data_IF_303972734506
#
_entry.id   IF_303972734506
#
_cell.length_a   1.000
_cell.length_b   1.000
_cell.length_c   1.000
_cell.angle_alpha   90.00
_cell.angle_beta   90.00
_cell.angle_gamma   90.00
#
_symmetry.space_group_name_H-M   'P 1'
#
loop_
_entity.id
_entity.type
_entity.pdbx_description
1 polymer ?
#
# COMPACT_ATOMS: atom_id res chain seq x y z
N UNK A 1 4.43 -17.48 -32.22
CA UNK A 1 3.70 -17.98 -32.86
C UNK A 1 2.87 -17.50 -34.28
N UNK A 2 3.85 -16.82 -35.34
CA UNK A 2 3.53 -16.04 -36.57
C UNK A 2 2.88 -17.41 -37.13
N UNK A 3 1.40 -17.21 -36.92
CA UNK A 3 0.97 -18.46 -38.71
C UNK A 3 0.52 -17.80 -39.93
N UNK A 4 1.27 -18.02 -40.83
CA UNK A 4 1.56 -17.10 -42.22
C UNK A 4 2.35 -16.79 -42.60
N UNK A 5 3.75 -17.03 -43.46
CA UNK A 5 5.15 -16.55 -43.76
C UNK A 5 4.67 -15.07 -44.46
N UNK A 6 4.08 -14.01 -43.93
CA UNK A 6 3.89 -12.91 -44.72
C UNK A 6 4.67 -12.16 -44.01
N UNK A 7 6.06 -11.47 -44.63
CA UNK A 7 6.99 -10.63 -43.69
C UNK A 7 6.68 -9.14 -43.39
N UNK A 8 5.78 -8.71 -43.46
CA UNK A 8 5.75 -6.75 -43.74
C UNK A 8 4.74 -6.69 -42.28
N UNK A 9 3.58 -7.60 -41.93
CA UNK A 9 3.00 -6.88 -40.83
C UNK A 9 3.35 -7.45 -39.07
N UNK A 10 4.64 -8.22 -38.91
CA UNK A 10 4.77 -8.47 -37.57
C UNK A 10 5.78 -7.49 -37.04
N UNK A 11 5.46 -6.54 -36.37
CA UNK A 11 5.74 -5.59 -35.37
C UNK A 11 5.29 -6.04 -34.14
N UNK A 12 5.73 -6.92 -33.26
CA UNK A 12 5.38 -7.83 -32.54
C UNK A 12 6.22 -7.06 -31.58
N UNK A 13 5.97 -6.03 -30.99
CA UNK A 13 6.73 -5.12 -29.91
C UNK A 13 5.51 -5.56 -28.48
N UNK A 14 6.33 -6.06 -27.47
CA UNK A 14 5.33 -6.19 -26.52
C UNK A 14 4.88 -5.07 -26.08
N UNK A 15 3.64 -5.10 -25.93
CA UNK A 15 3.27 -3.22 -25.05
C UNK A 15 3.57 -3.34 -23.58
N UNK A 16 4.37 -2.46 -23.53
CA UNK A 16 4.35 -2.31 -21.98
C UNK A 16 3.37 -1.06 -21.65
N UNK A 17 2.96 -1.02 -20.59
CA UNK A 17 2.54 0.68 -20.11
C UNK A 17 3.27 0.94 -18.39
N UNK A 18 4.00 1.23 -18.62
CA UNK A 18 4.55 2.03 -17.31
C UNK A 18 3.87 3.09 -16.54
N UNK A 19 3.30 2.84 -15.73
CA UNK A 19 3.17 3.74 -14.76
C UNK A 19 3.86 4.81 -13.87
N UNK A 20 4.42 5.62 -13.50
CA UNK A 20 5.12 6.35 -12.65
C UNK A 20 4.20 7.32 -11.82
N UNK A 21 3.83 7.55 -10.93
CA UNK A 21 3.50 8.16 -10.05
C UNK A 21 4.33 8.85 -8.30
N UNK A 22 4.40 9.57 -8.08
CA UNK A 22 5.16 10.38 -7.06
C UNK A 22 4.28 10.95 -5.96
N UNK A 23 4.56 10.73 -4.94
CA UNK A 23 3.79 11.17 -3.73
C UNK A 23 4.47 12.11 -2.90
N UNK A 24 4.56 13.68 -3.05
CA UNK A 24 5.42 14.33 -1.61
C UNK A 24 4.74 14.49 -0.58
N UNK A 25 5.06 14.42 0.51
CA UNK A 25 4.57 14.25 1.67
C UNK A 25 5.36 15.52 2.86
N UNK A 26 4.73 16.60 2.97
CA UNK A 26 5.40 17.47 3.40
C UNK A 26 5.91 17.08 4.85
N UNK A 27 7.20 16.89 5.46
CA UNK A 27 7.20 16.43 7.19
C UNK A 27 7.49 17.82 8.09
N UNK A 28 6.30 17.96 9.27
CA UNK A 28 6.92 19.12 10.14
C UNK A 28 7.68 18.86 11.02
N UNK A 29 9.46 19.56 10.91
CA UNK A 29 10.35 19.87 11.60
C UNK A 29 10.51 20.70 12.55
N UNK A 30 10.47 21.13 13.61
CA UNK A 30 10.93 22.34 13.66
C UNK A 30 11.72 23.53 13.11
N UNK A 31 11.76 24.67 12.85
CA UNK A 31 12.15 25.24 11.95
C UNK A 31 12.62 25.24 10.65
N UNK A 32 11.80 23.65 10.06
CA UNK A 32 12.70 23.79 8.72
C UNK A 32 11.16 23.14 7.88
N UNK A 33 11.18 23.34 6.63
CA UNK A 33 9.72 22.88 6.19
C UNK A 33 10.60 21.94 4.54
N UNK A 34 10.67 20.74 4.82
CA UNK A 34 11.16 19.75 4.17
C UNK A 34 10.28 18.67 3.92
N UNK A 35 10.33 18.13 2.62
CA UNK A 35 9.03 17.05 1.54
C UNK A 35 9.89 15.72 1.39
N UNK A 36 9.55 14.94 1.66
CA UNK A 36 9.61 13.22 1.79
C UNK A 36 9.10 13.34 0.52
N UNK A 37 9.78 12.51 -0.64
CA UNK A 37 9.19 12.41 -1.90
C UNK A 37 9.48 10.93 -2.17
N UNK A 38 8.15 9.82 -2.43
CA UNK A 38 8.12 8.67 -3.08
C UNK A 38 7.18 8.33 -4.02
N UNK A 39 8.75 7.62 -4.83
CA UNK A 39 8.37 7.12 -6.59
C UNK A 39 7.59 6.13 -6.72
N UNK A 40 6.84 6.07 -7.43
CA UNK A 40 6.49 4.48 -7.27
C UNK A 40 6.20 4.36 -8.95
N UNK A 41 6.94 3.01 -9.11
CA UNK A 41 7.34 2.45 -10.71
C UNK A 41 6.13 1.30 -10.83
N UNK A 42 5.30 1.25 -11.88
CA UNK A 42 4.46 0.29 -12.18
C UNK A 42 4.62 -0.08 -13.20
N UNK A 43 5.20 -1.12 -13.98
CA UNK A 43 5.24 -1.81 -15.34
C UNK A 43 4.12 -3.24 -15.39
N UNK A 44 3.54 -2.80 -16.42
CA UNK A 44 1.77 -3.62 -17.06
C UNK A 44 2.49 -4.32 -18.35
N UNK A 45 2.43 -5.52 -18.35
CA UNK A 45 1.97 -6.21 -19.89
C UNK A 45 0.53 -6.14 -20.03
N UNK A 46 0.23 -5.26 -21.23
CA UNK A 46 -0.82 -4.97 -21.91
C UNK A 46 -0.74 -6.30 -22.46
N UNK A 47 -2.33 -6.74 -22.71
CA UNK A 47 -2.56 -7.82 -23.64
C UNK A 47 -2.91 -7.21 -24.96
N UNK A 48 -1.73 -8.03 -26.09
CA UNK A 48 -2.06 -7.56 -27.68
C UNK A 48 -3.24 -7.61 -28.25
N UNK A 49 -4.36 -8.64 -27.77
CA UNK A 49 -5.42 -8.54 -27.96
C UNK A 49 -6.45 -8.76 -27.10
N UNK A 50 -7.77 -8.01 -27.41
CA UNK A 50 -9.28 -7.09 -26.90
C UNK A 50 -9.59 -8.22 -26.63
N UNK A 51 -9.53 -9.91 -26.83
CA UNK A 51 -10.54 -10.78 -26.42
C UNK A 51 -10.02 -11.49 -25.02
N UNK A 52 -8.79 -11.18 -24.35
CA UNK A 52 -7.61 -11.57 -23.41
C UNK A 52 -7.88 -10.59 -22.64
N UNK A 53 -8.79 -9.18 -22.55
CA UNK A 53 -8.95 -8.30 -21.80
C UNK A 53 -10.39 -9.23 -21.08
N UNK A 54 -11.23 -9.42 -21.43
CA UNK A 54 -12.49 -10.19 -21.74
C UNK A 54 -12.61 -11.45 -20.90
N UNK A 55 -11.39 -12.13 -20.91
CA UNK A 55 -11.10 -13.52 -20.09
C UNK A 55 -10.90 -13.06 -18.91
N UNK A 56 -12.02 -14.10 -17.91
CA UNK A 56 -12.13 -13.87 -16.74
C UNK A 56 -11.09 -13.84 -16.06
N UNK A 57 -9.52 -14.49 -16.47
CA UNK A 57 -8.77 -15.11 -15.76
C UNK A 57 -7.26 -13.52 -15.95
N UNK A 58 -7.93 -12.52 -16.44
CA UNK A 58 -6.84 -11.48 -16.50
C UNK A 58 -6.47 -10.44 -15.79
N UNK A 59 -8.31 -9.99 -14.94
CA UNK A 59 -8.50 -9.25 -13.65
C UNK A 59 -8.45 -10.37 -12.48
N UNK A 60 -8.60 -11.50 -12.36
CA UNK A 60 -8.39 -12.03 -11.53
C UNK A 60 -7.01 -12.35 -10.96
N UNK A 61 -5.71 -12.00 -12.04
CA UNK A 61 -4.12 -11.72 -11.16
C UNK A 61 -3.44 -10.67 -10.94
N UNK A 62 -4.60 -9.45 -10.29
CA UNK A 62 -4.01 -8.15 -9.86
C UNK A 62 -5.07 -7.33 -8.79
N UNK A 63 -5.14 -8.68 -8.25
CA UNK A 63 -5.78 -7.87 -6.68
C UNK A 63 -4.54 -7.08 -5.73
N UNK A 64 -4.21 -6.04 -5.61
CA UNK A 64 -3.80 -5.61 -4.49
C UNK A 64 -4.27 -6.33 -3.26
N UNK A 65 -3.69 -7.46 -2.86
CA UNK A 65 -3.89 -8.67 -2.10
C UNK A 65 -3.38 -7.64 -0.93
N UNK A 66 -4.10 -7.22 0.52
CA UNK A 66 -3.69 -6.54 1.69
C UNK A 66 -2.37 -7.22 2.19
N UNK A 67 -2.18 -8.70 2.10
CA UNK A 67 -1.24 -9.47 2.34
C UNK A 67 0.15 -8.54 1.60
N UNK A 68 0.04 -8.35 0.31
CA UNK A 68 1.48 -7.80 -0.21
C UNK A 68 1.78 -6.34 0.54
N UNK A 69 0.45 -5.93 0.39
CA UNK A 69 1.05 -4.36 0.96
C UNK A 69 1.50 -4.40 2.77
N UNK A 70 1.49 -5.64 3.34
CA UNK A 70 1.72 -5.81 4.66
C UNK A 70 3.29 -6.54 4.70
N UNK A 71 3.24 -7.41 3.82
CA UNK A 71 4.63 -7.79 3.55
C UNK A 71 5.87 -6.68 3.21
N UNK A 72 4.88 -5.94 2.04
CA UNK A 72 5.93 -4.38 1.53
C UNK A 72 6.39 -3.61 2.63
N UNK A 73 4.76 -3.58 3.80
CA UNK A 73 5.54 -2.91 4.69
C UNK A 73 6.38 -2.85 5.84
N UNK A 74 6.71 -4.19 6.10
CA UNK A 74 7.26 -4.91 7.10
C UNK A 74 8.90 -5.25 6.76
N UNK A 75 9.09 -5.32 5.71
CA UNK A 75 10.55 -4.92 4.59
C UNK A 75 10.73 -3.76 4.75
N UNK A 76 9.84 -2.83 4.60
CA UNK A 76 10.12 -1.24 4.65
C UNK A 76 10.33 -1.11 5.50
N UNK A 77 9.82 -1.18 6.67
CA UNK A 77 10.01 -0.94 8.40
C UNK A 77 11.48 -1.25 8.83
N UNK A 78 11.81 -2.83 8.90
CA UNK A 78 13.00 -3.50 8.88
C UNK A 78 14.19 -2.98 8.17
N UNK A 79 13.97 -2.43 7.08
CA UNK A 79 14.97 -1.49 6.03
C UNK A 79 15.54 -0.10 7.25
N UNK A 80 14.06 0.10 7.62
CA UNK A 80 14.81 1.33 8.22
C UNK A 80 15.04 1.46 9.69
N UNK A 81 15.37 -0.07 10.00
CA UNK A 81 15.54 -0.39 11.48
C UNK A 81 14.45 -0.61 12.84
N UNK A 82 13.21 -1.19 12.44
CA UNK A 82 12.47 -0.85 13.27
C UNK A 82 11.88 -2.41 13.16
N UNK A 83 11.55 -3.05 14.46
CA UNK A 83 10.51 -4.19 14.34
C UNK A 83 9.53 -4.49 13.57
N UNK A 84 9.31 -4.72 12.34
CA UNK A 84 8.43 -4.91 10.88
C UNK A 84 7.72 -5.32 11.33
N UNK A 85 7.23 -6.25 11.52
CA UNK A 85 5.90 -6.89 12.50
C UNK A 85 4.81 -6.20 13.41
N UNK A 86 5.70 -5.81 14.50
CA UNK A 86 5.25 -5.04 15.94
C UNK A 86 4.86 -3.93 15.29
N UNK A 87 5.48 -2.89 14.62
CA UNK A 87 5.14 -2.36 13.39
C UNK A 87 3.61 -1.85 12.89
N UNK A 88 3.93 -2.81 12.16
CA UNK A 88 2.82 -3.24 11.10
C UNK A 88 1.40 -3.38 12.27
N UNK A 89 1.52 -4.26 13.05
CA UNK A 89 0.28 -4.24 14.14
C UNK A 89 0.22 -3.29 14.94
N UNK A 90 0.88 -2.79 15.53
CA UNK A 90 1.22 -1.35 16.03
C UNK A 90 -0.27 -0.49 14.66
N UNK A 91 0.34 0.12 13.48
CA UNK A 91 -0.49 0.42 12.71
C UNK A 91 -1.67 0.16 12.38
N UNK A 92 -1.76 -0.83 12.40
CA UNK A 92 -3.40 -1.24 12.13
C UNK A 92 -3.86 -1.31 13.51
N UNK A 93 -3.84 -1.46 14.45
CA UNK A 93 -3.92 -0.92 15.82
C UNK A 93 -4.89 0.36 15.91
N UNK A 94 -4.04 1.04 15.78
CA UNK A 94 -4.18 2.85 15.44
C UNK A 94 -4.99 3.15 14.80
N UNK A 95 -4.40 2.65 13.21
CA UNK A 95 -5.59 3.51 12.03
C UNK A 95 -7.30 2.80 12.49
N UNK A 96 -7.67 1.72 13.36
CA UNK A 96 -8.43 1.15 13.55
C UNK A 96 -9.27 1.62 14.58
N UNK A 97 -8.80 2.78 15.40
CA UNK A 97 -9.28 3.52 16.65
C UNK A 97 -9.63 4.94 15.82
N UNK A 98 -8.21 5.70 15.29
CA UNK A 98 -7.92 6.73 14.85
C UNK A 98 -8.52 6.84 13.52
N UNK A 99 -9.61 7.23 13.18
CA UNK A 99 -10.06 7.27 11.18
C UNK A 99 -8.90 7.90 11.02
N UNK A 100 -8.23 7.76 9.56
CA UNK A 100 -7.43 8.61 8.71
C UNK A 100 -7.90 9.24 8.01
N UNK A 101 -8.76 9.32 7.40
CA UNK A 101 -10.41 9.63 6.48
C UNK A 101 -10.08 11.58 6.52
N UNK A 102 -9.52 12.02 7.39
CA UNK A 102 -9.37 13.16 7.45
C UNK A 102 -8.59 14.13 6.81
N UNK A 103 -7.24 13.20 6.05
CA UNK A 103 -6.19 13.56 5.96
C UNK A 103 -6.85 13.48 3.57
N UNK A 104 -7.94 13.44 3.28
CA UNK A 104 -8.23 13.10 1.99
C UNK A 104 -7.94 12.29 1.30
N UNK A 105 -7.63 12.14 -0.09
CA UNK A 105 -7.86 10.74 -0.48
C UNK A 105 -6.73 9.84 -0.37
N UNK A 106 -5.65 10.11 -0.05
CA UNK A 106 -4.40 9.26 1.31
C UNK A 106 -5.11 8.93 2.29
N UNK A 107 -5.77 9.55 3.15
CA UNK A 107 -6.39 9.18 4.50
C UNK A 107 -7.40 7.94 4.36
N UNK A 108 -7.74 8.06 3.14
CA UNK A 108 -9.19 7.26 3.16
C UNK A 108 -8.35 5.81 2.25
N UNK A 109 -7.63 5.97 1.72
CA UNK A 109 -6.88 4.84 1.14
C UNK A 109 -5.91 3.60 2.28
N UNK A 110 -5.52 4.91 3.09
CA UNK A 110 -5.23 4.17 4.41
C UNK A 110 -5.53 3.41 5.30
N UNK A 111 -6.76 3.97 5.08
CA UNK A 111 -7.98 3.67 6.03
C UNK A 111 -8.18 2.37 6.03
N UNK A 112 -8.76 2.14 4.33
CA UNK A 112 -9.13 0.45 3.72
C UNK A 112 -7.92 -0.51 3.66
N UNK A 113 -6.72 0.00 3.63
CA UNK A 113 -5.92 -0.90 4.00
C UNK A 113 -5.46 -1.24 5.30
N UNK A 114 -5.60 -0.50 6.56
CA UNK A 114 -5.00 -1.02 7.17
C UNK A 114 -6.40 -1.20 8.50
N UNK A 115 -7.44 -1.25 8.36
CA UNK A 115 -8.38 -1.57 9.11
C UNK A 115 -9.42 -2.60 8.07
N UNK A 116 -8.36 -4.18 8.07
CA UNK A 116 -9.03 -5.28 7.66
C UNK A 116 -10.58 -5.45 7.30
N UNK A 117 -11.13 -5.46 8.49
CA UNK A 117 -12.69 -5.72 9.11
C UNK A 117 -13.53 -4.84 7.92
N UNK A 118 -12.93 -3.86 7.46
CA UNK A 118 -13.86 -3.04 6.63
C UNK A 118 -14.17 -3.81 5.06
N UNK A 119 -12.84 -4.41 5.01
CA UNK A 119 -12.38 -5.50 3.42
C UNK A 119 -13.02 -6.41 3.25
N UNK A 120 -13.40 -7.38 1.93
CA UNK A 120 -13.91 -8.35 2.11
C UNK A 120 -12.32 -9.13 3.30
N UNK A 121 -13.24 -10.50 3.30
CA UNK A 121 -12.54 -11.36 3.99
C UNK A 121 -11.30 -12.01 3.49
N UNK A 122 -9.88 -11.87 3.36
CA UNK A 122 -8.61 -12.13 2.56
C UNK A 122 -7.66 -13.72 3.33
N UNK A 123 -8.47 -14.09 4.34
CA UNK A 123 -7.68 -15.15 5.11
C UNK A 123 -6.48 -14.77 5.94
N UNK A 124 -6.32 -13.07 6.39
CA UNK A 124 -5.22 -12.68 7.14
C UNK A 124 -4.45 -13.46 8.28
N UNK A 125 -3.70 -13.56 8.72
CA UNK A 125 -3.34 -14.20 9.67
C UNK A 125 -4.15 -14.03 11.35
N UNK A 126 -4.18 -14.60 12.37
CA UNK A 126 -5.11 -13.93 13.55
C UNK A 126 -4.72 -13.24 13.86
N UNK A 127 -3.28 -12.70 14.12
CA UNK A 127 -2.60 -11.95 14.62
C UNK A 127 -2.88 -10.44 13.88
N UNK A 128 -2.83 -10.37 12.79
CA UNK A 128 -3.27 -8.92 12.11
C UNK A 128 -4.77 -8.35 12.48
N UNK A 129 -5.87 -9.37 12.82
CA UNK A 129 -7.29 -9.73 13.21
C UNK A 129 -7.39 -9.08 14.45
N UNK A 130 -6.41 -9.66 15.10
CA UNK A 130 -6.47 -9.68 16.78
C UNK A 130 -5.78 -7.87 17.08
N UNK A 131 -4.89 -8.12 16.26
CA UNK A 131 -4.01 -6.33 16.38
C UNK A 131 -5.34 -4.96 16.18
N UNK A 132 -6.27 -5.35 15.01
CA UNK A 132 -7.89 -4.40 14.83
C UNK A 132 -8.53 -4.17 16.14
N UNK A 133 -8.84 -5.17 16.71
CA UNK A 133 -9.40 -5.54 17.74
C UNK A 133 -8.76 -4.87 19.33
N UNK A 134 -7.47 -4.64 19.55
CA UNK A 134 -6.60 -4.44 20.52
C UNK A 134 -6.61 -2.84 21.30
N UNK A 135 -7.36 -2.76 22.51
CA UNK A 135 -7.52 -1.62 22.95
C UNK A 135 -6.31 -0.51 23.39
N UNK A 136 -5.20 -1.06 23.79
CA UNK A 136 -3.83 -0.67 24.27
C UNK A 136 -2.67 -0.65 23.13
N UNK A 137 -2.71 -0.24 22.15
CA UNK A 137 -1.79 -0.11 21.14
C UNK A 137 -0.17 -0.02 21.80
N UNK A 138 -0.30 0.80 22.40
CA UNK A 138 0.98 1.45 22.98
C UNK A 138 2.07 0.32 23.81
N UNK A 139 0.82 -0.13 24.38
CA UNK A 139 1.47 -1.36 25.35
C UNK A 139 1.05 -2.33 25.13
N UNK A 140 0.52 -3.06 23.76
CA UNK A 140 0.99 -4.20 23.18
C UNK A 140 2.05 -4.34 22.36
N UNK A 141 2.17 -3.26 21.45
CA UNK A 141 2.93 -2.69 20.30
C UNK A 141 3.94 -1.60 20.65
N UNK A 142 4.99 -1.84 22.01
CA UNK A 142 5.73 -1.26 23.14
C UNK A 142 6.99 -1.22 22.34
N UNK A 143 7.35 -2.70 21.37
CA UNK A 143 8.39 -2.83 20.64
C UNK A 143 8.57 -1.95 19.38
N UNK A 144 7.72 -1.28 18.99
CA UNK A 144 7.60 -0.26 17.80
C UNK A 144 7.62 0.91 18.78
N UNK A 145 8.70 2.06 18.21
CA UNK A 145 8.80 3.32 18.85
C UNK A 145 7.91 4.12 18.14
N UNK A 146 7.55 3.78 16.56
CA UNK A 146 7.28 5.10 15.88
C UNK A 146 6.14 4.42 14.88
N UNK A 147 4.92 5.44 15.06
CA UNK A 147 4.21 5.63 14.40
C UNK A 147 3.91 6.26 12.90
N UNK A 148 4.11 4.77 11.54
CA UNK A 148 4.35 5.92 10.65
C UNK A 148 3.03 6.76 10.19
N UNK A 149 2.44 6.90 10.70
CA UNK A 149 1.06 8.04 10.42
C UNK A 149 1.11 9.07 11.33
N UNK A 150 2.31 9.10 12.39
CA UNK A 150 1.94 10.55 13.06
C UNK A 150 2.38 11.49 12.30
N UNK A 151 3.45 11.16 11.24
CA UNK A 151 3.53 12.19 9.94
C UNK A 151 2.70 12.86 9.24
N UNK A 152 1.93 12.06 8.99
CA UNK A 152 0.75 12.30 8.86
C UNK A 152 -0.67 13.39 9.13
N UNK A 153 -0.79 13.02 10.45
CA UNK A 153 -1.69 13.73 11.55
C UNK A 153 -1.54 14.84 12.37
N UNK A 154 -0.40 14.98 11.74
CA UNK A 154 0.21 16.34 13.29
C UNK A 154 -1.06 17.57 12.34
N UNK A 155 -2.02 17.71 11.44
CA UNK A 155 -2.90 19.00 11.20
C UNK A 155 -3.84 19.02 12.01
N UNK A 156 -3.64 18.22 13.34
CA UNK A 156 -4.63 18.86 14.54
C UNK A 156 -4.02 18.35 15.75
N UNK A 157 -3.68 19.78 16.14
CA UNK A 157 -3.33 20.36 17.43
C UNK A 157 -2.80 21.62 17.64
N UNK A 158 -2.86 22.13 17.26
CA UNK A 158 -2.57 23.90 17.36
C UNK A 158 -3.16 24.98 17.40
N UNK A 159 -4.18 24.55 17.79
CA UNK A 159 -5.12 25.83 18.77
C UNK A 159 -5.81 25.16 19.45
#
# INVERSE_FOLDING_TARGET
>A
MCRDGRLRECIFTYLHLQILFAVAIPVDIPGKSIAVSLYFEANYGLPWEASQFYGENYYAKRNLDRRLVYEASVQKLESLGYPGLDCLLRTICEAAKYPLSENGVLGDILQIVFTPSSSRNENLPDEIVEAEREQHCDRRYKKCPVNPFDLVSSHVGAT
#
